data_IF_178539264135
#
_entry.id   IF_178539264135
#
_cell.length_a   1.000
_cell.length_b   1.000
_cell.length_c   1.000
_cell.angle_alpha   90.00
_cell.angle_beta   90.00
_cell.angle_gamma   90.00
#
_symmetry.space_group_name_H-M   'P 1'
#
loop_
_entity.id
_entity.type
_entity.pdbx_description
1 polymer ?
#
# COMPACT_ATOMS: atom_id res chain seq x y z
N UNK A 1 10.53 -6.74 21.57
CA UNK A 1 10.01 -5.14 21.53
C UNK A 1 8.61 -5.12 20.21
N UNK A 2 7.49 -4.66 20.52
CA UNK A 2 6.82 -5.32 19.14
C UNK A 2 6.94 -3.55 18.88
N UNK A 3 6.47 -3.53 17.10
CA UNK A 3 7.21 -2.74 16.31
C UNK A 3 6.30 -1.31 16.39
N UNK A 4 6.37 -0.31 17.09
CA UNK A 4 4.67 0.34 17.15
C UNK A 4 4.47 0.41 16.25
N UNK A 5 4.86 1.06 15.08
CA UNK A 5 4.27 1.30 13.66
C UNK A 5 3.82 0.25 13.22
N UNK A 6 3.88 -0.76 13.30
CA UNK A 6 3.18 -2.09 13.04
C UNK A 6 1.84 -2.49 13.33
N UNK A 7 1.69 -2.34 14.68
CA UNK A 7 0.49 -2.29 15.93
C UNK A 7 -0.32 -0.93 15.17
N UNK A 8 0.02 -0.06 15.52
CA UNK A 8 -0.27 1.11 14.99
C UNK A 8 -1.33 1.01 13.65
N UNK A 9 -0.46 0.38 12.42
CA UNK A 9 -1.09 0.04 11.02
C UNK A 9 -2.14 -0.46 11.32
N UNK A 10 -1.90 -1.63 11.73
CA UNK A 10 -3.13 -3.10 12.06
C UNK A 10 -4.26 -2.35 12.48
N UNK A 11 -3.85 -1.24 13.58
CA UNK A 11 -5.49 -0.68 13.98
C UNK A 11 -5.85 0.00 12.98
N UNK A 12 -5.10 0.92 12.39
CA UNK A 12 -5.70 1.32 11.34
C UNK A 12 -6.08 0.63 9.66
N UNK A 13 -5.94 -0.43 9.70
CA UNK A 13 -6.58 -1.37 8.53
C UNK A 13 -7.75 -1.61 9.27
N UNK A 14 -8.06 -2.67 10.72
CA UNK A 14 -8.96 -2.84 10.95
C UNK A 14 -10.20 -1.81 11.50
N UNK A 15 -9.59 -0.50 11.39
CA UNK A 15 -10.67 0.56 11.26
C UNK A 15 -11.28 0.35 9.88
N UNK A 16 -10.39 0.84 8.92
CA UNK A 16 -10.95 0.38 7.47
C UNK A 16 -11.68 -0.41 6.85
N UNK A 17 -10.95 -1.75 7.18
CA UNK A 17 -12.28 -2.97 7.41
C UNK A 17 -13.31 -3.18 7.72
N UNK A 18 -13.45 -2.49 8.92
CA UNK A 18 -14.93 -2.49 9.52
C UNK A 18 -15.96 -1.15 8.56
N UNK A 19 -15.38 -0.29 7.81
CA UNK A 19 -16.10 0.50 7.10
C UNK A 19 -16.71 -0.35 5.98
N UNK A 20 -18.02 -0.21 6.23
CA UNK A 20 -19.12 -0.58 4.43
C UNK A 20 -18.69 -0.05 3.90
N UNK A 21 -17.84 1.26 3.51
CA UNK A 21 -18.34 2.16 2.60
C UNK A 21 -17.26 1.37 1.25
N UNK A 22 -16.27 0.75 1.77
CA UNK A 22 -14.92 0.43 1.09
C UNK A 22 -15.52 -0.94 -0.20
N UNK A 23 -14.74 -1.15 -1.50
CA UNK A 23 -15.22 -1.64 -1.92
C UNK A 23 -15.13 -3.42 -1.72
N UNK A 24 -15.15 -4.62 -2.32
CA UNK A 24 -14.23 -5.81 -2.23
C UNK A 24 -13.11 -5.71 -3.18
N UNK A 25 -12.51 -4.87 -3.75
CA UNK A 25 -11.42 -4.86 -4.15
C UNK A 25 -10.40 -4.21 -3.06
N UNK A 26 -10.58 -3.10 -2.42
CA UNK A 26 -9.77 -2.20 -1.05
C UNK A 26 -9.96 -3.66 -0.04
N UNK A 27 -11.03 -4.29 0.03
CA UNK A 27 -11.06 -5.26 1.07
C UNK A 27 -9.97 -6.32 1.00
N UNK A 28 -9.84 -6.99 -0.30
CA UNK A 28 -9.42 -7.64 -0.23
C UNK A 28 -7.44 -7.20 -0.31
N UNK A 29 -7.45 -5.95 -0.58
CA UNK A 29 -5.83 -5.27 -0.86
C UNK A 29 -5.50 -4.89 0.64
N UNK A 30 -6.42 -4.71 1.29
CA UNK A 30 -6.29 -3.98 3.01
C UNK A 30 -5.77 -5.17 3.66
N UNK A 31 -7.01 -6.20 4.11
CA UNK A 31 -6.63 -7.76 4.63
C UNK A 31 -5.55 -8.77 4.65
N UNK A 32 -5.27 -8.54 2.68
CA UNK A 32 -3.77 -9.33 2.48
C UNK A 32 -2.38 -8.69 3.39
N UNK A 33 -2.79 -7.09 3.17
CA UNK A 33 -1.21 -6.41 4.14
C UNK A 33 -1.77 -6.62 5.60
N UNK A 34 -3.26 -6.51 5.85
CA UNK A 34 -2.98 -6.97 7.68
C UNK A 34 -2.36 -8.21 8.05
N UNK A 35 -2.83 -9.42 7.36
CA UNK A 35 -2.51 -10.91 7.18
C UNK A 35 -1.25 -10.80 7.05
N UNK A 36 -0.28 -10.22 6.80
CA UNK A 36 1.03 -10.10 6.42
C UNK A 36 1.81 -9.63 7.81
N UNK A 37 1.11 -8.27 8.01
CA UNK A 37 2.13 -7.66 9.04
C UNK A 37 1.95 -8.31 10.71
N UNK A 38 0.50 -9.06 10.26
CA UNK A 38 0.16 -10.09 11.55
C UNK A 38 1.43 -11.19 12.14
N UNK A 39 1.26 -11.44 10.37
CA UNK A 39 2.66 -13.08 10.26
C UNK A 39 3.80 -12.64 10.74
N UNK A 40 4.13 -11.06 10.98
CA UNK A 40 5.68 -10.85 10.92
C UNK A 40 6.51 -10.47 9.78
N UNK A 41 6.42 -10.09 8.68
CA UNK A 41 6.46 -9.91 7.67
C UNK A 41 7.20 -8.46 7.76
N UNK A 42 7.89 -7.97 6.80
CA UNK A 42 8.91 -6.87 6.78
C UNK A 42 7.68 -5.46 6.56
N UNK A 43 7.25 -5.01 7.23
CA UNK A 43 6.61 -3.54 7.90
C UNK A 43 7.01 -2.55 6.58
N UNK A 44 8.23 -2.22 6.06
CA UNK A 44 8.38 -1.30 5.28
C UNK A 44 7.84 -1.89 3.33
N UNK A 45 8.60 -3.31 3.53
CA UNK A 45 8.17 -3.74 1.89
C UNK A 45 6.78 -4.14 1.84
N UNK A 46 5.67 -4.69 3.28
CA UNK A 46 4.62 -4.67 2.76
C UNK A 46 3.66 -3.04 2.87
N UNK A 47 4.14 -2.23 3.26
CA UNK A 47 3.33 -0.79 3.04
C UNK A 47 3.94 -0.42 1.42
N UNK A 48 4.95 -1.01 0.93
CA UNK A 48 5.79 -0.65 -0.85
C UNK A 48 4.58 -1.45 -1.44
N UNK A 49 4.49 -2.68 -0.94
CA UNK A 49 3.32 -3.20 -2.05
C UNK A 49 1.87 -2.78 -1.65
N UNK A 50 1.34 -2.40 -0.27
CA UNK A 50 0.21 -2.15 -0.02
C UNK A 50 0.15 -0.73 -1.22
N UNK A 51 0.49 0.85 -1.26
CA UNK A 51 0.78 1.49 -1.98
C UNK A 51 0.66 0.96 -3.65
N UNK A 52 1.39 0.31 -3.54
CA UNK A 52 1.22 0.07 -5.42
C UNK A 52 0.03 -1.18 -5.75
N UNK A 53 -0.20 -2.06 -4.64
CA UNK A 53 -1.81 -1.94 -5.04
C UNK A 53 -3.05 -1.56 -4.95
N UNK A 54 -2.82 -0.42 -4.39
CA UNK A 54 -4.02 0.61 -4.26
C UNK A 54 -3.85 1.48 -4.82
N UNK A 55 -2.74 1.67 -5.88
CA UNK A 55 -2.33 3.35 -7.06
C UNK A 55 -2.98 2.72 -8.14
N UNK A 56 -3.77 1.55 -8.95
CA UNK A 56 -4.30 1.30 -9.79
C UNK A 56 -5.52 2.06 -9.62
N UNK A 57 -6.45 1.93 -8.56
CA UNK A 57 -7.54 2.27 -7.87
C UNK A 57 -7.44 3.91 -7.68
N UNK A 58 -6.25 4.35 -7.21
CA UNK A 58 -6.01 5.97 -6.96
C UNK A 58 -6.28 6.33 -8.80
N UNK A 59 -5.79 5.68 -9.55
CA UNK A 59 -5.39 6.41 -10.79
C UNK A 59 -6.88 6.47 -11.62
N UNK A 60 -7.57 5.21 -11.26
CA UNK A 60 -9.01 5.19 -11.74
C UNK A 60 -9.95 6.24 -10.76
N UNK A 61 -10.04 6.73 -9.82
CA UNK A 61 -10.53 7.62 -9.01
C UNK A 61 -11.64 6.40 -8.69
N UNK A 62 -11.34 5.30 -8.04
CA UNK A 62 -11.75 4.60 -7.64
C UNK A 62 -11.77 4.03 -5.92
N UNK A 63 -10.89 4.97 -5.52
CA UNK A 63 -10.79 4.57 -3.61
C UNK A 63 -11.85 5.30 -3.01
N UNK A 64 -12.53 4.75 -2.05
CA UNK A 64 -13.11 5.35 -1.15
C UNK A 64 -12.20 6.59 -0.46
N UNK A 65 -12.91 7.74 -0.09
CA UNK A 65 -12.23 8.39 0.62
C UNK A 65 -11.56 8.20 1.93
N UNK A 66 -11.81 7.10 2.60
CA UNK A 66 -11.06 6.89 3.58
C UNK A 66 -9.64 5.85 3.81
N UNK A 67 -9.90 5.44 2.62
CA UNK A 67 -8.81 4.42 1.87
C UNK A 67 -7.85 5.31 1.30
N UNK A 68 -8.44 6.42 0.81
CA UNK A 68 -7.42 7.37 -0.06
C UNK A 68 -7.00 8.41 0.82
N UNK A 69 -7.72 8.74 2.06
CA UNK A 69 -6.79 9.74 3.27
C UNK A 69 -5.29 8.39 3.73
N UNK A 70 -5.81 7.13 3.81
CA UNK A 70 -4.62 6.19 4.35
C UNK A 70 -3.46 6.17 3.03
N UNK A 71 -4.08 6.14 1.98
CA UNK A 71 -2.76 5.97 0.90
C UNK A 71 -2.16 7.32 0.71
N UNK A 72 -2.63 8.28 1.20
CA UNK A 72 -1.81 9.38 1.40
C UNK A 72 -0.68 9.55 2.72
N UNK A 73 -1.46 9.18 3.18
CA UNK A 73 -0.25 9.03 4.82
C UNK A 73 0.48 8.02 4.33
N UNK A 74 0.54 6.84 3.92
CA UNK A 74 1.62 5.67 2.82
C UNK A 74 2.61 6.87 2.46
N UNK A 75 2.06 7.43 1.62
CA UNK A 75 2.67 8.32 0.36
C UNK A 75 3.51 9.42 1.29
N UNK A 76 3.12 9.77 2.05
CA UNK A 76 4.19 11.01 2.66
C UNK A 76 5.01 10.49 3.44
N UNK A 77 5.46 9.04 4.21
CA UNK A 77 5.86 8.52 4.92
C UNK A 77 7.41 8.51 4.21
N UNK A 78 8.50 9.14 4.35
CA UNK A 78 9.51 9.29 3.72
C UNK A 78 10.26 8.01 3.63
N UNK A 79 9.79 6.77 4.33
CA UNK A 79 10.96 5.35 4.59
C UNK A 79 9.82 4.61 3.76
N UNK A 80 9.12 4.85 2.96
CA UNK A 80 7.78 4.01 1.96
C UNK A 80 8.69 4.39 0.76
N UNK A 81 9.30 5.74 0.33
CA UNK A 81 10.36 6.01 -0.72
C UNK A 81 11.21 5.15 -1.27
N UNK A 82 10.84 3.89 -1.63
CA UNK A 82 12.40 3.07 -2.58
C UNK A 82 11.86 4.31 -3.95
N UNK A 83 12.87 5.08 -4.43
CA UNK A 83 13.07 5.44 -5.47
C UNK A 83 12.25 7.27 -5.51
N UNK A 84 12.69 8.26 -5.32
CA UNK A 84 13.23 9.25 -6.01
C UNK A 84 13.31 9.19 -7.61
N UNK A 85 13.03 9.08 -8.32
CA UNK A 85 13.90 8.64 -9.90
C UNK A 85 13.40 7.15 -10.64
N UNK A 86 12.93 6.24 -10.03
CA UNK A 86 13.74 4.69 -10.36
C UNK A 86 12.58 3.83 -10.92
N UNK A 87 11.17 4.71 -11.67
CA UNK A 87 10.22 3.43 -12.11
C UNK A 87 9.31 4.17 -13.09
N UNK A 88 10.20 4.86 -13.50
CA UNK A 88 9.49 5.51 -15.12
C UNK A 88 10.38 4.80 -16.56
N UNK A 89 11.55 3.79 -15.49
CA UNK A 89 12.27 3.24 -16.56
C UNK A 89 12.44 1.58 -16.52
N UNK A 90 11.51 0.99 -15.68
CA UNK A 90 11.66 -0.33 -15.52
C UNK A 90 10.47 -0.89 -16.38
N UNK A 91 10.00 -0.56 -16.78
CA UNK A 91 8.68 -1.11 -17.89
C UNK A 91 9.08 -0.95 -19.41
N UNK A 92 10.36 -0.73 -19.98
CA UNK A 92 10.29 -0.24 -21.54
C UNK A 92 11.83 -0.12 -22.19
N UNK A 93 12.48 -1.36 -22.54
CA UNK A 93 13.48 -1.30 -24.28
C UNK A 93 14.52 -2.00 -22.91
N UNK A 94 14.16 -3.31 -23.00
CA UNK A 94 15.64 -3.94 -23.59
C UNK A 94 15.08 -4.34 -25.29
N UNK A 95 15.57 -3.18 -25.69
CA UNK A 95 15.78 -3.41 -27.43
C UNK A 95 16.98 -4.26 -27.96
N UNK A 96 16.60 -4.94 -28.83
CA UNK A 96 18.13 -6.18 -28.89
C UNK A 96 19.24 -5.37 -29.52
N UNK A 97 20.41 -5.78 -28.99
CA UNK A 97 21.50 -5.40 -29.64
C UNK A 97 22.28 -5.97 -30.75
N UNK A 98 22.04 -4.90 -31.79
CA UNK A 98 22.57 -5.03 -33.83
C UNK A 98 23.72 -5.83 -32.78
#
# INVERSE_FOLDING_TARGET
MKNKNVDDTIEKLNALLTNSVISDQERTILSLTQSKLESGENYNFEMVKLRNNLLPLVVSSQLSKDVLAFYKDIRAERKVSWGEGSSLLTGLSTLPKK
#
